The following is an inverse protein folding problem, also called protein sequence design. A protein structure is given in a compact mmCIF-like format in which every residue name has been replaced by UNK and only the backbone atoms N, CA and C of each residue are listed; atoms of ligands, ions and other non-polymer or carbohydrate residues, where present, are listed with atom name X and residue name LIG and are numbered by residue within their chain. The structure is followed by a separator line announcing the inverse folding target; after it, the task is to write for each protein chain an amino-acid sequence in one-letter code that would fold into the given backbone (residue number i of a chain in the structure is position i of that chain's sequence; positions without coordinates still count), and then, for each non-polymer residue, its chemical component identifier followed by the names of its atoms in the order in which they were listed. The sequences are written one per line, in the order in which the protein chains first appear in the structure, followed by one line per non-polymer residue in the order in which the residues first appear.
data_IF_749236613714
#
_entry.id   IF_749236613714
#
_cell.length_a   1.000
_cell.length_b   1.000
_cell.length_c   1.000
_cell.angle_alpha   90.00
_cell.angle_beta   90.00
_cell.angle_gamma   90.00
#
_symmetry.space_group_name_H-M   'P 1'
#
loop_
_entity.id
_entity.type
_entity.pdbx_description
1 polymer ?
#
# COMPACT_ATOMS: atom_id res chain seq x y z
N UNK A 1 9.20 6.02 -12.67
CA UNK A 1 8.73 4.93 -12.53
C UNK A 1 9.53 4.07 -12.12
N UNK A 2 8.52 3.82 -10.79
CA UNK A 2 9.25 2.56 -9.73
C UNK A 2 9.76 1.11 -10.24
N UNK A 3 11.06 1.22 -9.77
CA UNK A 3 11.46 -0.26 -10.64
C UNK A 3 10.39 -1.65 -9.70
N UNK A 4 10.36 -2.85 -9.53
CA UNK A 4 9.79 -4.05 -8.83
C UNK A 4 10.65 -3.78 -7.84
N UNK A 5 11.94 -3.78 -7.70
CA UNK A 5 12.36 -3.65 -6.16
C UNK A 5 12.31 -2.37 -5.31
N UNK A 6 11.91 -1.72 -5.91
CA UNK A 6 11.30 -0.30 -5.54
C UNK A 6 10.22 -0.42 -4.75
N UNK A 7 8.93 -0.89 -4.74
CA UNK A 7 7.57 -1.53 -4.51
C UNK A 7 7.92 -2.41 -3.05
N UNK A 8 8.67 -3.14 -3.20
CA UNK A 8 8.87 -3.83 -1.95
C UNK A 8 9.92 -3.44 -0.98
N UNK A 9 10.71 -2.69 -1.13
CA UNK A 9 11.47 -1.17 -0.41
C UNK A 9 10.91 -0.26 0.54
N UNK A 10 9.60 0.09 -0.30
CA UNK A 10 8.94 1.16 0.22
C UNK A 10 7.87 0.39 1.18
N UNK A 11 6.91 -0.81 0.90
CA UNK A 11 6.50 -1.88 1.73
C UNK A 11 7.19 -2.17 3.23
N UNK A 12 8.34 -2.79 2.93
CA UNK A 12 9.46 -2.48 3.92
C UNK A 12 9.61 -1.23 4.80
N UNK A 13 10.02 -0.29 4.06
CA UNK A 13 10.23 0.94 5.06
C UNK A 13 8.20 1.98 5.31
N UNK A 14 7.25 1.07 5.25
CA UNK A 14 6.28 1.59 5.90
C UNK A 14 5.46 0.78 7.36
N UNK A 15 6.48 -0.52 6.25
CA UNK A 15 6.29 -1.49 7.84
C UNK A 15 6.86 -1.38 9.04
N UNK A 16 8.23 -0.68 8.72
CA UNK A 16 9.50 -0.05 9.57
C UNK A 16 8.64 1.35 10.41
N UNK A 17 7.89 1.82 9.94
CA UNK A 17 7.26 3.52 10.70
C UNK A 17 6.72 3.20 11.27
N UNK A 18 5.65 1.93 10.62
CA UNK A 18 5.01 1.65 11.58
C UNK A 18 4.60 0.28 13.40
N UNK A 19 5.45 -0.36 13.03
CA UNK A 19 6.20 -0.78 14.41
C UNK A 19 6.55 0.35 14.98
N UNK A 20 7.17 0.97 14.44
CA UNK A 20 8.54 1.97 15.24
C UNK A 20 7.36 3.05 16.34
N UNK A 21 6.35 3.65 14.97
CA UNK A 21 5.30 4.55 15.65
C UNK A 21 4.41 3.24 16.68
N UNK A 22 4.11 2.68 16.51
CA UNK A 22 3.63 1.66 17.88
C UNK A 22 4.03 1.53 18.51
N UNK A 23 5.10 1.37 19.38
CA UNK A 23 6.38 1.56 20.34
C UNK A 23 6.74 2.75 20.79
N UNK A 24 6.44 3.95 19.93
CA UNK A 24 5.82 5.05 20.45
C UNK A 24 5.30 5.17 21.95
N UNK A 25 5.54 6.37 23.30
CA UNK A 25 4.62 6.39 23.96
C UNK A 25 3.27 7.36 23.46
N UNK A 26 2.02 7.15 23.81
CA UNK A 26 0.47 7.37 23.75
C UNK A 26 0.93 9.10 23.66
N UNK A 27 1.43 10.31 23.89
CA UNK A 27 1.73 11.52 23.76
C UNK A 27 2.60 11.96 22.84
N UNK A 28 3.44 10.72 22.50
CA UNK A 28 4.03 11.23 21.04
C UNK A 28 3.29 11.90 19.87
N UNK A 29 3.46 12.79 19.17
CA UNK A 29 2.57 13.58 17.79
C UNK A 29 2.46 12.58 17.01
N UNK A 30 3.58 11.03 16.65
CA UNK A 30 3.30 10.45 15.80
C UNK A 30 2.71 9.31 15.97
N UNK A 31 2.29 9.19 17.17
CA UNK A 31 1.60 8.18 17.28
C UNK A 31 -0.07 8.71 17.63
N UNK A 32 -0.48 10.15 18.31
CA UNK A 32 -1.32 10.56 17.77
C UNK A 32 -1.71 10.74 16.74
N UNK A 33 -1.30 11.14 15.64
CA UNK A 33 -1.39 11.20 14.20
C UNK A 33 -2.15 9.95 13.65
N UNK A 34 -1.19 8.95 14.11
CA UNK A 34 -1.35 7.67 13.31
C UNK A 34 -2.84 6.93 13.85
N UNK A 35 -3.00 7.36 15.54
CA UNK A 35 -4.80 7.12 16.19
C UNK A 35 -5.62 7.78 15.22
N UNK A 36 -5.48 9.19 14.99
CA UNK A 36 -6.37 9.74 14.72
C UNK A 36 -7.28 9.34 13.82
N UNK A 37 -8.17 9.57 13.51
CA UNK A 37 -9.57 9.25 12.68
C UNK A 37 -10.44 10.18 12.12
N UNK A 38 -9.86 11.17 10.83
CA UNK A 38 -10.74 12.02 10.82
C UNK A 38 -11.97 11.90 10.04
N UNK A 39 -12.93 12.07 10.69
CA UNK A 39 -14.22 11.41 10.30
C UNK A 39 -14.86 12.27 9.12
N UNK A 40 -14.47 13.44 8.86
CA UNK A 40 -14.76 14.15 7.57
C UNK A 40 -14.88 13.42 6.21
N UNK A 41 -16.14 13.23 5.58
CA UNK A 41 -16.26 13.16 4.48
C UNK A 41 -15.35 13.48 3.61
N UNK A 42 -14.84 12.62 2.76
CA UNK A 42 -13.51 13.03 2.03
C UNK A 42 -14.71 13.84 0.70
N UNK A 43 -13.97 14.95 0.07
CA UNK A 43 -14.36 15.37 -1.00
C UNK A 43 -14.21 14.94 -2.67
N UNK A 44 -15.70 14.56 -3.23
CA UNK A 44 -15.75 13.71 -4.59
C UNK A 44 -14.28 13.91 -5.15
N UNK A 45 -13.94 12.64 -5.62
CA UNK A 45 -12.41 12.66 -6.83
C UNK A 45 -11.36 12.32 -5.69
N UNK A 46 -10.89 13.07 -4.46
CA UNK A 46 -9.86 12.25 -3.64
C UNK A 46 -10.34 10.78 -3.12
N UNK A 47 -9.35 9.96 -3.34
CA UNK A 47 -8.83 8.77 -3.14
C UNK A 47 -9.22 8.09 -1.97
N UNK A 48 -10.28 7.54 -1.41
CA UNK A 48 -10.46 7.11 0.08
C UNK A 48 -10.07 6.69 0.68
N UNK A 49 -8.94 5.79 0.40
CA UNK A 49 -7.90 4.91 1.04
C UNK A 49 -6.86 5.86 1.81
N UNK A 50 -7.17 6.01 2.86
CA UNK A 50 -6.07 6.46 3.84
C UNK A 50 -4.56 5.96 4.17
N UNK A 51 -3.81 6.36 4.48
CA UNK A 51 -2.30 5.52 4.41
C UNK A 51 -2.32 4.57 5.60
N UNK A 52 -2.93 4.41 6.46
CA UNK A 52 -2.79 3.63 7.71
C UNK A 52 -3.89 2.79 6.88
N UNK A 53 -5.00 3.07 6.32
CA UNK A 53 -6.10 1.58 6.19
C UNK A 53 -5.30 1.15 4.70
N UNK A 54 -4.39 1.94 4.73
CA UNK A 54 -3.74 1.19 3.00
C UNK A 54 -2.65 0.40 3.51
N UNK A 55 -2.22 0.64 5.05
CA UNK A 55 -1.19 -0.74 5.41
C UNK A 55 -1.83 -1.54 5.95
N UNK A 56 -2.76 -1.60 7.03
CA UNK A 56 -3.62 -2.42 7.30
C UNK A 56 -3.98 -3.24 6.30
N UNK A 57 -5.16 -2.50 5.78
CA UNK A 57 -6.07 -3.36 4.74
C UNK A 57 -5.21 -4.19 3.83
N UNK A 58 -4.22 -4.08 3.20
CA UNK A 58 -3.44 -3.62 2.20
C UNK A 58 -1.98 -4.90 2.58
N UNK A 59 -1.58 -4.46 3.09
CA UNK A 59 0.05 -4.64 3.35
C UNK A 59 -0.35 -5.90 4.79
N UNK A 60 -0.64 -5.99 5.57
CA UNK A 60 -1.02 -6.32 6.77
C UNK A 60 -1.71 -7.64 6.52
N UNK A 61 -3.07 -7.06 6.17
CA UNK A 61 -4.24 -8.22 5.75
C UNK A 61 -3.17 -9.21 4.83
N UNK A 62 -2.61 -8.81 4.32
CA UNK A 62 -2.15 -10.18 2.69
C UNK A 62 -0.84 -10.60 3.49
N UNK A 63 -0.72 -10.32 4.93
CA UNK A 63 0.45 -11.20 5.72
C UNK A 63 -0.25 -11.96 6.27
N UNK A 64 -1.57 -12.08 6.91
CA UNK A 64 -2.46 -12.57 7.94
C UNK A 64 -1.55 -12.35 9.12
N UNK A 65 -1.17 -10.81 9.45
CA UNK A 65 -1.15 -10.11 10.91
C UNK A 65 -2.22 -9.52 11.58
N UNK A 66 -3.49 -9.54 11.08
CA UNK A 66 -4.18 -8.08 11.52
C UNK A 66 -4.88 -8.52 12.81
N UNK A 67 -4.51 -10.27 13.00
CA UNK A 67 -5.41 -10.87 13.99
C UNK A 67 -4.54 -10.55 15.37
N UNK A 68 -3.20 -10.23 15.21
CA UNK A 68 -2.24 -10.47 16.57
C UNK A 68 -1.45 -9.10 16.58
N UNK A 69 -1.94 -7.85 17.18
CA UNK A 69 -1.48 -6.86 17.34
C UNK A 69 -0.19 -6.40 18.16
N UNK A 70 0.03 -7.84 19.05
CA UNK A 70 0.94 -7.87 19.67
C UNK A 70 2.41 -8.14 18.98
N UNK A 71 2.40 -8.38 17.94
CA UNK A 71 3.59 -9.01 16.97
C UNK A 71 4.03 -7.48 17.00
N UNK A 72 3.82 -6.51 16.90
CA UNK A 72 4.11 -5.22 16.95
C UNK A 72 4.79 -4.05 17.94
N UNK A 73 4.71 -5.09 19.04
CA UNK A 73 5.45 -4.53 20.40
C UNK A 73 6.75 -4.94 20.38
N UNK A 74 7.01 -6.53 20.10
CA UNK A 74 8.33 -6.97 19.91
C UNK A 74 9.24 -6.67 18.81
N UNK A 75 10.10 -6.05 18.93
CA UNK A 75 10.94 -5.39 17.91
C UNK A 75 11.69 -6.63 17.17
N UNK A 76 11.60 -7.80 18.18
CA UNK A 76 12.99 -9.27 17.51
C UNK A 76 11.34 -9.69 16.18
N UNK A 77 10.44 -9.73 16.55
CA UNK A 77 9.40 -10.39 16.11
C UNK A 77 8.81 -9.77 14.82
N UNK A 78 8.61 -8.28 15.27
CA UNK A 78 8.38 -7.28 14.08
C UNK A 78 9.37 -7.25 12.80
N UNK A 79 11.01 -7.59 13.04
CA UNK A 79 12.06 -7.30 11.92
C UNK A 79 11.85 -8.69 11.15
N UNK A 80 11.69 -9.60 11.87
CA UNK A 80 10.98 -10.99 10.73
C UNK A 80 9.89 -10.48 10.10
N UNK A 81 8.73 -10.17 10.33
CA UNK A 81 7.31 -9.71 9.45
C UNK A 81 7.89 -8.64 7.97
N UNK A 82 8.76 -7.68 8.91
CA UNK A 82 9.42 -6.54 7.80
C UNK A 82 10.37 -7.42 6.64
N UNK A 83 10.79 -8.99 6.73
CA UNK A 83 11.79 -9.43 6.21
C UNK A 83 11.04 -10.62 5.46
N UNK A 84 9.58 -11.30 6.14
CA UNK A 84 8.77 -11.70 5.45
C UNK A 84 7.94 -10.93 4.48
N UNK A 85 7.91 -9.89 4.34
CA UNK A 85 7.19 -8.87 3.21
C UNK A 85 8.18 -8.90 1.96
N UNK A 86 9.36 -9.97 1.86
CA UNK A 86 9.94 -9.99 0.94
C UNK A 86 9.52 -11.55 -0.06
N UNK A 87 9.28 -12.09 0.52
CA UNK A 87 8.20 -13.15 0.03
C UNK A 87 6.96 -13.83 -0.47
N UNK A 88 6.25 -13.03 0.33
CA UNK A 88 4.74 -13.27 0.64
C UNK A 88 4.58 -12.86 -1.02
N UNK A 89 3.75 -13.99 -1.64
CA UNK A 89 3.37 -14.05 -3.05
C UNK A 89 2.37 -13.27 -3.25
N UNK A 90 1.56 -13.23 -1.99
CA UNK A 90 0.34 -11.73 -2.17
C UNK A 90 0.60 -10.37 -3.26
N UNK A 91 2.37 -9.86 -3.16
CA UNK A 91 2.48 -9.01 -3.09
C UNK A 91 3.39 -9.23 -4.91
N UNK A 92 3.44 -9.82 -4.73
CA UNK A 92 3.93 -10.28 -6.04
C UNK A 92 2.73 -10.44 -7.63
N UNK A 93 1.65 -11.17 -6.61
CA UNK A 93 0.47 -11.00 -7.94
C UNK A 93 -0.39 -9.97 -7.47
N UNK A 94 0.07 -8.78 -6.40
CA UNK A 94 -0.73 -7.39 -6.29
C UNK A 94 -0.02 -6.75 -7.58
N UNK A 95 1.25 -6.65 -7.97
CA UNK A 95 2.28 -6.16 -8.81
C UNK A 95 2.29 -6.80 -10.67
N UNK A 96 1.99 -7.71 -10.30
CA UNK A 96 0.89 -8.89 -11.57
C UNK A 96 -0.39 -8.30 -11.83
N UNK A 97 -0.95 -7.79 -11.09
CA UNK A 97 -2.07 -7.27 -11.65
C UNK A 97 -2.42 -5.47 -11.93
N UNK A 98 -1.51 -4.55 -10.95
CA UNK A 98 -0.98 -3.99 -11.49
C UNK A 98 -0.51 -3.32 -13.15
N UNK A 99 0.48 -3.76 -13.41
CA UNK A 99 0.85 -4.50 -14.69
C UNK A 99 -0.17 -4.29 -15.27
N UNK A 100 -0.65 -5.56 -15.37
CA UNK A 100 -1.89 -6.16 -16.07
C UNK A 100 -2.71 -5.01 -16.48
N UNK A 101 -3.38 -4.56 -15.18
CA UNK A 101 -4.22 -3.17 -15.53
C UNK A 101 -3.80 -1.91 -16.20
N UNK A 102 -2.39 -1.78 -16.03
CA UNK A 102 -1.93 -0.72 -17.06
C UNK A 102 -1.88 -1.13 -18.47
N UNK A 103 -1.10 -2.28 -18.61
CA UNK A 103 -1.30 -2.86 -20.18
C UNK A 103 -2.84 -2.88 -20.77
N UNK A 104 -3.58 -3.04 -19.93
CA UNK A 104 -5.02 -2.83 -20.57
C UNK A 104 -5.45 -1.00 -20.81
N UNK A 105 -5.37 -0.14 -19.61
CA UNK A 105 -5.37 1.01 -19.96
C UNK A 105 -4.31 1.52 -21.06
N UNK A 106 -3.19 1.39 -21.72
CA UNK A 106 -2.26 1.79 -22.80
C UNK A 106 -2.80 1.05 -24.17
N UNK A 107 -3.58 -0.26 -24.20
CA UNK A 107 -3.85 -0.88 -25.23
C UNK A 107 -5.26 -0.02 -25.59
N UNK A 108 -6.29 0.42 -24.72
CA UNK A 108 -7.54 1.25 -24.41
C UNK A 108 -6.99 2.39 -25.43
N UNK A 109 -6.62 3.22 -25.08
CA UNK A 109 -5.54 4.48 -25.29
C UNK A 109 -5.30 4.45 -26.43
N UNK A 110 -4.52 3.45 -27.44
CA UNK A 110 -4.05 3.57 -28.86
C UNK A 110 -5.25 2.85 -29.50
N UNK A 111 -5.96 2.25 -28.73
CA UNK A 111 -7.25 1.63 -29.92
C UNK A 111 -7.72 3.22 -29.50
N UNK A 112 -8.80 4.14 -29.10
CA UNK A 112 -8.77 5.23 -29.01
C UNK A 112 -8.29 6.55 -30.13
N UNK A 113 -7.03 6.18 -30.29
CA UNK A 113 -6.02 6.71 -31.32
C UNK A 113 -6.48 6.54 -31.96
N UNK A 114 -6.45 5.25 -32.87
CA UNK A 114 -6.32 4.96 -34.32
C UNK A 114 -8.01 4.65 -34.62
N UNK A 115 -9.21 4.80 -33.32
CA UNK A 115 -10.17 4.94 -34.21
C UNK A 115 -10.60 6.78 -34.82
N UNK A 116 -9.65 7.72 -34.00
CA UNK A 116 -9.84 9.00 -33.89
C UNK A 116 -9.17 9.32 -35.65
N UNK A 117 -8.09 8.53 -35.53
CA UNK A 117 -7.57 9.03 -37.11
C UNK A 117 -8.83 8.70 -38.31
N UNK A 118 -8.84 7.51 -37.55
CA UNK A 118 -10.09 6.85 -39.04
C UNK A 118 -11.40 7.46 -38.78
N UNK A 119 -11.06 8.36 -38.55
CA UNK A 119 -12.94 9.43 -38.18
C UNK A 119 -12.72 10.37 -38.63
N UNK A 120 -11.49 11.16 -39.30
CA UNK A 120 -11.29 12.54 -39.85
C UNK A 120 -11.13 12.11 -41.20
N UNK A 121 -11.02 10.86 -42.28
CA UNK A 121 -11.14 10.39 -43.45
C UNK A 121 -12.28 11.13 -44.21
#
# INVERSE_FOLDING_TARGET
MYRASDVVQEIKSRLRWVGHVHRLPNNHLNKLVWEESPTRRSLSGRPQIRWRDNIIWSDLKTMGLLTDPTIMDDSSRWKLVVQSAKTHLGLECYEKKKKKKKKKKKKKKKKKKIKGILLLQ
#
